data_IF_565927764227
#
_entry.id   IF_565927764227
#
_cell.length_a   1.000
_cell.length_b   1.000
_cell.length_c   1.000
_cell.angle_alpha   90.00
_cell.angle_beta   90.00
_cell.angle_gamma   90.00
#
_symmetry.space_group_name_H-M   'P 1'
#
loop_
_entity.id
_entity.type
_entity.pdbx_description
1 polymer ?
#
# COMPACT_ATOMS: atom_id res chain seq x y z
N UNK A 1 -5.61 -13.10 17.53
CA UNK A 1 -4.58 -11.96 17.15
C UNK A 1 -4.40 -11.09 16.58
N UNK A 2 -5.87 -10.31 16.47
CA UNK A 2 -5.65 -9.07 15.97
C UNK A 2 -4.80 -8.21 15.47
N UNK A 3 -4.11 -7.98 14.16
CA UNK A 3 -2.65 -7.40 14.12
C UNK A 3 -3.16 -6.14 14.21
N UNK A 4 -2.67 -5.41 15.09
CA UNK A 4 -3.27 -4.02 15.35
C UNK A 4 -2.50 -3.17 14.25
N UNK A 5 -3.78 -1.97 13.67
CA UNK A 5 -3.45 -1.67 12.51
C UNK A 5 -1.82 -0.88 12.47
N UNK A 6 -0.58 -1.46 11.95
CA UNK A 6 0.15 -0.94 11.76
C UNK A 6 0.29 1.00 11.59
N UNK A 7 0.15 1.77 11.83
CA UNK A 7 0.18 2.88 12.06
C UNK A 7 1.33 3.35 11.32
N UNK A 8 0.91 3.11 9.24
CA UNK A 8 1.83 4.03 8.81
C UNK A 8 1.74 5.20 9.03
N UNK A 9 2.52 6.39 9.37
CA UNK A 9 2.81 7.42 8.43
C UNK A 9 2.99 7.63 7.23
N UNK A 10 1.70 8.75 6.11
CA UNK A 10 2.31 8.98 4.79
C UNK A 10 3.80 9.12 4.60
N UNK A 11 4.44 8.00 3.42
CA UNK A 11 5.75 8.31 3.29
C UNK A 11 6.34 7.13 4.16
N UNK A 12 6.23 6.49 4.74
CA UNK A 12 6.66 5.57 5.38
C UNK A 12 7.54 4.37 4.39
N UNK A 13 8.61 4.24 4.47
CA UNK A 13 9.49 3.23 3.45
C UNK A 13 8.81 1.78 3.37
N UNK A 14 8.44 1.24 2.83
CA UNK A 14 7.90 -0.47 2.93
C UNK A 14 8.36 -0.97 1.36
N UNK A 15 8.94 -2.31 1.28
CA UNK A 15 9.01 -3.48 0.28
C UNK A 15 7.47 -3.70 0.09
N UNK A 16 7.63 -3.65 -1.50
CA UNK A 16 6.46 -4.17 -1.55
C UNK A 16 6.65 -5.74 -2.35
N UNK A 17 6.18 -6.56 -1.79
CA UNK A 17 5.75 -8.13 -2.35
C UNK A 17 4.57 -8.64 -2.27
N UNK A 18 3.52 -7.46 -3.61
CA UNK A 18 2.85 -8.51 -3.76
C UNK A 18 2.55 -9.48 -5.25
N UNK A 19 0.73 -9.16 -5.69
CA UNK A 19 0.83 -10.16 -7.00
C UNK A 19 1.54 -9.69 -8.33
N UNK A 20 1.75 -8.46 -8.52
CA UNK A 20 2.78 -7.84 -9.61
C UNK A 20 4.28 -7.82 -9.34
N UNK A 21 4.93 -9.20 -9.92
CA UNK A 21 6.17 -9.57 -9.19
C UNK A 21 7.10 -8.13 -10.10
N UNK A 22 6.95 -7.33 -11.25
CA UNK A 22 7.71 -6.37 -11.87
C UNK A 22 7.58 -5.26 -10.72
N UNK A 23 6.95 -5.06 -10.12
CA UNK A 23 6.64 -4.15 -9.31
C UNK A 23 7.22 -4.11 -7.84
N UNK A 24 7.67 -5.25 -7.69
CA UNK A 24 8.67 -6.03 -6.45
C UNK A 24 9.70 -4.77 -6.02
N UNK A 25 10.08 -4.41 -4.80
CA UNK A 25 10.73 -3.12 -4.83
C UNK A 25 10.65 -2.34 -3.31
N UNK A 26 11.19 -1.10 -2.91
CA UNK A 26 11.11 -0.23 -2.03
C UNK A 26 10.38 1.05 -2.71
N UNK A 27 9.24 1.10 -1.51
CA UNK A 27 8.37 2.22 -2.31
C UNK A 27 7.97 3.10 -1.12
N UNK A 28 7.53 4.30 -1.19
CA UNK A 28 7.18 5.13 0.05
C UNK A 28 5.59 4.83 0.10
N UNK A 29 4.61 4.52 0.94
CA UNK A 29 3.20 4.36 1.09
C UNK A 29 2.04 5.40 1.67
N UNK A 30 1.43 5.31 0.96
CA UNK A 30 0.54 6.44 1.15
C UNK A 30 -0.78 5.62 1.38
N UNK A 31 -1.44 6.82 2.00
CA UNK A 31 -3.16 6.41 1.57
C UNK A 31 -3.64 6.58 0.25
N UNK A 32 -4.14 5.33 0.08
CA UNK A 32 -5.05 6.00 -1.36
C UNK A 32 -6.14 6.49 -1.52
N UNK A 33 -5.75 6.88 -1.89
CA UNK A 33 -6.53 8.45 -2.66
C UNK A 33 -7.97 8.18 -3.56
N UNK A 34 -7.95 7.33 -4.55
CA UNK A 34 -8.39 7.18 -5.60
C UNK A 34 -9.94 6.76 -5.61
N UNK A 35 -10.33 6.42 -4.51
CA UNK A 35 -12.24 6.78 -4.45
C UNK A 35 -12.58 5.30 -4.35
N UNK A 36 -12.03 4.43 -5.66
CA UNK A 36 -12.20 3.01 -6.00
C UNK A 36 -11.79 2.21 -4.97
N UNK A 37 -11.14 1.81 -3.60
CA UNK A 37 -10.77 0.83 -3.48
C UNK A 37 -11.76 0.29 -2.34
N UNK A 38 -12.82 -0.14 -3.05
CA UNK A 38 -13.94 -0.83 -2.27
C UNK A 38 -13.67 -2.30 -2.48
N UNK A 39 -13.72 -3.13 -1.35
CA UNK A 39 -13.91 -4.70 -1.38
C UNK A 39 -15.29 -5.14 -2.12
N UNK A 40 -14.94 -6.19 -2.46
CA UNK A 40 -15.93 -7.09 -2.54
C UNK A 40 -17.21 -6.57 -1.77
N UNK A 41 -17.65 -6.84 -0.74
CA UNK A 41 -17.97 -6.53 0.45
C UNK A 41 -18.21 -5.03 0.74
N UNK A 42 -18.05 -3.82 -0.16
CA UNK A 42 -17.94 -2.89 0.19
C UNK A 42 -17.32 -2.03 1.35
N UNK A 43 -16.67 -2.88 2.17
CA UNK A 43 -16.37 -2.47 3.37
C UNK A 43 -14.98 -1.51 3.05
N UNK A 44 -14.72 -0.50 4.02
CA UNK A 44 -13.49 0.57 3.33
C UNK A 44 -12.27 -0.36 4.23
N UNK A 45 -11.63 -0.75 3.39
CA UNK A 45 -10.05 -1.89 3.37
C UNK A 45 -9.24 -0.43 3.52
N UNK A 46 -8.32 -0.78 4.58
CA UNK A 46 -7.20 0.29 4.30
C UNK A 46 -6.48 -0.24 3.01
N UNK A 47 -6.38 0.39 2.07
CA UNK A 47 -5.31 0.70 0.67
C UNK A 47 -4.30 2.00 0.42
N UNK A 48 -3.04 1.17 -0.03
CA UNK A 48 -2.05 2.03 -0.56
C UNK A 48 -1.69 2.82 -1.93
N UNK A 49 -1.41 3.78 -1.78
CA UNK A 49 -0.44 3.91 -2.86
C UNK A 49 0.52 3.72 -2.58
N UNK A 50 1.66 3.01 -3.57
CA UNK A 50 3.21 3.35 -3.70
C UNK A 50 4.01 4.30 -4.62
N UNK A 51 4.95 5.02 -3.76
CA UNK A 51 5.85 6.07 -4.75
C UNK A 51 6.71 5.81 -5.12
N UNK A 52 7.70 5.75 -5.75
CA UNK A 52 8.94 5.81 -5.94
C UNK A 52 9.86 6.79 -5.36
N UNK A 53 11.21 7.12 -5.53
CA UNK A 53 12.53 7.58 -4.65
C UNK A 53 12.05 9.04 -5.94
N UNK A 54 11.27 9.40 -7.06
CA UNK A 54 10.90 10.40 -7.42
C UNK A 54 9.68 11.02 -6.99
N UNK A 55 8.77 9.73 -6.63
CA UNK A 55 7.60 10.33 -6.07
C UNK A 55 6.53 10.24 -7.07
N UNK A 56 6.84 9.21 -8.22
CA UNK A 56 6.03 8.73 -9.00
C UNK A 56 4.85 7.92 -8.49
N UNK A 57 3.86 7.69 -8.79
CA UNK A 57 2.75 6.01 -8.49
C UNK A 57 3.03 5.21 -8.78
N UNK A 58 3.73 4.68 -8.47
CA UNK A 58 4.55 2.99 -8.78
C UNK A 58 2.93 2.17 -9.11
N UNK A 59 2.39 1.90 -7.64
CA UNK A 59 0.88 1.35 -8.12
C UNK A 59 -0.14 2.11 -6.82
N UNK A 60 -1.29 1.56 -6.90
CA UNK A 60 -2.24 2.11 -6.39
C UNK A 60 -3.11 0.97 -5.79
N UNK A 61 -4.25 0.73 -4.67
CA UNK A 61 -5.41 0.23 -4.10
C UNK A 61 -4.08 -1.30 -3.63
N UNK A 62 -3.22 -0.98 -3.10
CA UNK A 62 -2.00 -1.74 -2.74
C UNK A 62 -2.30 -2.42 -1.35
N UNK A 63 -2.39 -3.50 -1.24
CA UNK A 63 -2.86 -4.25 -0.05
C UNK A 63 -1.89 -3.95 1.10
N UNK A 64 -2.51 -3.62 2.33
CA UNK A 64 -1.51 -3.92 3.87
C UNK A 64 -0.74 -4.98 3.67
N UNK A 65 -1.44 -6.24 3.32
CA UNK A 65 -0.77 -7.79 3.50
C UNK A 65 0.29 -7.57 2.48
N UNK A 66 -0.12 -7.07 1.47
CA UNK A 66 1.56 -7.05 0.29
C UNK A 66 2.72 -5.90 0.74
N UNK A 67 2.96 -5.26 1.61
CA UNK A 67 3.93 -4.54 2.07
C UNK A 67 4.07 -5.01 3.41
N UNK A 68 5.67 -4.96 3.52
CA UNK A 68 6.25 -4.92 5.24
C UNK A 68 7.09 -3.81 4.94
N UNK A 69 7.05 -3.31 6.08
CA UNK A 69 8.05 -2.19 6.58
C UNK A 69 9.69 -2.57 6.37
N UNK A 70 10.32 -1.14 6.10
CA UNK A 70 11.90 -1.88 6.02
C UNK A 70 12.59 -0.62 6.76
#
# INVERSE_FOLDING_TARGET
MLNPMTRWEPGTKVRYHGSLVELHGVYAAHPCRCLRCTDTHNLPGVRFALQDADGNTAATCVRPRSITAV
#
